data_IF_492760196598
#
_entry.id   IF_492760196598
#
_cell.length_a   1.000
_cell.length_b   1.000
_cell.length_c   1.000
_cell.angle_alpha   90.00
_cell.angle_beta   90.00
_cell.angle_gamma   90.00
#
_symmetry.space_group_name_H-M   'P 1'
#
loop_
_entity.id
_entity.type
_entity.pdbx_description
1 polymer ?
#
# COMPACT_ATOMS: atom_id res chain seq x y z
N UNK A 1 -21.28 -8.34 -18.02
CA UNK A 1 -20.52 -9.45 -17.44
C UNK A 1 -19.85 -8.95 -16.31
N UNK A 2 -19.94 -8.98 -14.67
CA UNK A 2 -19.45 -8.21 -13.58
C UNK A 2 -17.74 -8.97 -13.98
N UNK A 3 -16.93 -8.13 -13.89
CA UNK A 3 -15.91 -8.43 -13.31
C UNK A 3 -15.73 -8.64 -12.00
N UNK A 4 -15.81 -9.19 -11.28
CA UNK A 4 -15.52 -10.15 -9.87
C UNK A 4 -13.82 -10.29 -9.59
N UNK A 5 -13.20 -8.76 -8.84
CA UNK A 5 -11.95 -8.36 -8.79
C UNK A 5 -11.90 -10.03 -7.19
N UNK A 6 -10.59 -10.37 -7.62
CA UNK A 6 -10.41 -11.57 -6.68
C UNK A 6 -9.84 -10.77 -5.79
N UNK A 7 -9.91 -10.87 -4.39
CA UNK A 7 -9.08 -10.16 -3.05
C UNK A 7 -8.27 -11.45 -3.00
N UNK A 8 -7.38 -11.56 -2.92
CA UNK A 8 -6.20 -12.46 -2.20
C UNK A 8 -6.42 -12.50 -0.90
N UNK A 9 -7.54 -13.37 -0.04
CA UNK A 9 -8.05 -13.38 0.90
C UNK A 9 -6.37 -14.45 2.02
N UNK A 10 -6.51 -14.07 2.52
CA UNK A 10 -5.55 -14.98 3.39
C UNK A 10 -6.45 -15.63 4.38
N UNK A 11 -6.55 -17.05 4.72
CA UNK A 11 -7.55 -17.58 4.69
C UNK A 11 -7.90 -17.29 6.63
N UNK A 12 -7.57 -16.64 7.19
CA UNK A 12 -8.04 -16.07 8.70
C UNK A 12 -9.07 -14.61 8.74
N UNK A 13 -10.08 -14.27 8.39
CA UNK A 13 -10.78 -13.12 8.33
C UNK A 13 -10.19 -12.55 9.62
N UNK A 14 -9.73 -11.07 9.93
CA UNK A 14 -10.14 -10.76 10.76
C UNK A 14 -8.44 -10.05 11.39
N UNK A 15 -7.12 -10.78 10.83
CA UNK A 15 -5.88 -10.72 11.80
C UNK A 15 -4.33 -10.92 10.26
N UNK A 16 -4.49 -9.74 9.35
CA UNK A 16 -3.17 -9.99 9.15
C UNK A 16 -2.85 -8.44 9.90
N UNK A 17 -1.34 -9.20 10.35
CA UNK A 17 -0.49 -8.44 10.77
C UNK A 17 0.22 -7.66 9.98
N UNK A 18 0.46 -6.29 9.90
CA UNK A 18 1.11 -4.96 8.94
C UNK A 18 2.45 -4.73 9.84
N UNK A 19 3.55 -5.09 8.62
CA UNK A 19 4.50 -3.01 8.95
C UNK A 19 4.14 -2.44 8.78
N UNK A 20 3.97 -0.93 9.23
CA UNK A 20 3.40 0.24 9.04
C UNK A 20 4.55 1.14 9.08
N UNK A 21 4.34 1.96 8.48
CA UNK A 21 4.95 3.35 8.41
C UNK A 21 4.28 4.59 8.06
N UNK A 22 4.08 5.03 9.58
CA UNK A 22 3.63 6.43 9.47
C UNK A 22 4.41 7.65 9.44
N UNK A 23 4.04 8.20 8.17
CA UNK A 23 4.75 9.93 8.09
C UNK A 23 4.02 10.84 8.40
N UNK A 24 4.70 11.65 9.47
CA UNK A 24 4.00 12.92 9.57
C UNK A 24 3.79 13.77 8.55
N UNK A 25 2.35 13.80 8.78
CA UNK A 25 1.59 15.06 8.16
C UNK A 25 1.84 16.19 7.90
N UNK A 26 2.34 17.04 9.13
CA UNK A 26 3.49 18.47 9.36
C UNK A 26 4.38 17.93 8.08
N UNK A 27 4.91 17.17 7.97
CA UNK A 27 6.41 17.10 7.21
C UNK A 27 6.07 16.65 5.65
N UNK A 28 4.97 16.91 5.88
CA UNK A 28 4.70 15.99 4.09
C UNK A 28 4.15 17.27 3.24
N UNK A 29 4.32 17.50 1.95
CA UNK A 29 3.89 18.37 1.10
C UNK A 29 2.93 18.22 0.48
N UNK A 30 2.06 19.30 -0.35
CA UNK A 30 0.49 18.59 -1.07
C UNK A 30 0.91 18.16 -2.22
N UNK A 31 1.70 17.23 -2.32
CA UNK A 31 2.06 16.37 -3.31
C UNK A 31 2.40 14.90 -3.06
N UNK A 32 2.07 14.75 -1.11
CA UNK A 32 2.89 13.94 -0.71
C UNK A 32 2.17 12.49 -0.91
N UNK A 33 1.00 12.75 -1.26
CA UNK A 33 0.29 10.71 -1.28
C UNK A 33 1.01 10.71 -2.94
N UNK A 34 1.24 11.20 -3.56
CA UNK A 34 1.41 11.04 -4.88
C UNK A 34 3.10 10.59 -4.73
N UNK A 35 4.08 10.97 -4.11
CA UNK A 35 5.28 11.23 -3.90
C UNK A 35 5.88 9.57 -2.92
N UNK A 36 4.78 9.38 -2.11
CA UNK A 36 4.65 8.28 -1.26
C UNK A 36 4.64 7.10 -2.05
N UNK A 37 3.60 6.75 -3.29
CA UNK A 37 2.91 6.10 -4.34
C UNK A 37 3.99 5.88 -5.02
N UNK A 38 4.40 6.94 -5.74
CA UNK A 38 6.34 6.87 -6.24
C UNK A 38 7.16 5.99 -5.66
N UNK A 39 7.01 6.68 -4.46
CA UNK A 39 8.17 5.54 -3.28
C UNK A 39 8.26 4.12 -3.18
N UNK A 40 6.91 3.71 -3.00
CA UNK A 40 6.30 2.25 -3.55
C UNK A 40 6.42 1.79 -4.53
N UNK A 41 6.13 2.44 -5.38
CA UNK A 41 6.54 1.96 -7.01
C UNK A 41 7.60 1.54 -6.87
N UNK A 42 8.86 2.79 -6.67
CA UNK A 42 10.52 2.14 -6.74
C UNK A 42 10.67 1.06 -6.02
N UNK A 43 10.38 0.53 -4.91
CA UNK A 43 10.08 -0.02 -3.84
C UNK A 43 10.29 -1.35 -4.54
N UNK A 44 9.22 -1.51 -4.79
CA UNK A 44 8.76 -2.91 -5.33
C UNK A 44 8.70 -3.26 -6.88
N UNK A 45 9.43 -2.18 -7.11
CA UNK A 45 10.47 -2.14 -8.70
C UNK A 45 11.68 -3.13 -8.11
N UNK A 46 12.28 -2.26 -7.28
CA UNK A 46 13.73 -2.95 -6.91
C UNK A 46 13.36 -4.50 -6.51
N UNK A 47 12.70 -4.33 -5.41
CA UNK A 47 11.96 -6.33 -5.25
C UNK A 47 11.82 -7.11 -6.35
N UNK A 48 11.22 -6.32 -7.40
CA UNK A 48 11.00 -7.63 -8.75
C UNK A 48 12.70 -7.49 -9.15
N UNK A 49 13.13 -6.35 -9.36
CA UNK A 49 14.84 -6.56 -10.05
C UNK A 49 15.80 -7.87 -9.45
N UNK A 50 15.35 -7.29 -8.23
CA UNK A 50 16.05 -8.15 -6.75
C UNK A 50 15.58 -9.55 -6.52
N UNK A 51 14.60 -10.18 -7.33
CA UNK A 51 13.81 -11.30 -6.59
C UNK A 51 15.25 -12.46 -6.40
N UNK A 52 14.64 -12.60 -4.90
CA UNK A 52 15.15 -13.84 -5.24
C UNK A 52 13.74 -14.76 -4.76
N UNK A 53 13.80 -16.18 -5.15
CA UNK A 53 12.73 -17.24 -4.84
C UNK A 53 11.61 -17.10 -3.97
N UNK A 54 12.23 -16.67 -3.38
CA UNK A 54 11.25 -16.27 -1.95
C UNK A 54 10.48 -14.83 -2.12
N UNK A 55 10.91 -14.09 -3.12
CA UNK A 55 10.47 -13.02 -3.93
C UNK A 55 9.44 -12.69 -4.57
N UNK A 56 9.74 -13.80 -5.77
CA UNK A 56 8.86 -14.30 -6.67
C UNK A 56 8.06 -15.50 -6.97
N UNK A 57 7.59 -15.28 -5.51
CA UNK A 57 6.46 -16.67 -5.24
C UNK A 57 5.20 -15.98 -4.70
N UNK A 58 5.50 -15.01 -3.60
CA UNK A 58 4.28 -14.59 -2.58
C UNK A 58 3.91 -13.37 -3.67
N UNK A 59 2.43 -13.04 -3.62
CA UNK A 59 1.90 -12.09 -3.99
C UNK A 59 1.42 -11.39 -2.24
N UNK A 60 1.05 -10.06 -2.81
CA UNK A 60 1.32 -9.32 -1.35
C UNK A 60 0.68 -7.46 -2.08
N UNK A 61 -0.38 -7.25 -1.22
CA UNK A 61 -1.07 -5.61 -1.74
C UNK A 61 0.11 -4.43 -0.53
N UNK A 62 0.17 -3.37 -0.95
CA UNK A 62 1.06 -2.16 -0.23
C UNK A 62 -0.47 -1.06 -0.17
N UNK A 63 -0.81 -1.05 1.74
CA UNK A 63 -2.00 -0.28 1.58
C UNK A 63 -1.81 1.00 1.82
N UNK A 64 -2.34 2.28 1.65
CA UNK A 64 -2.89 3.27 2.71
C UNK A 64 -3.41 3.65 2.98
N UNK A 65 -3.40 3.97 4.30
CA UNK A 65 -4.01 5.00 5.47
C UNK A 65 -3.96 6.17 6.19
N UNK A 66 -5.06 7.00 6.28
CA UNK A 66 -4.29 7.91 7.09
C UNK A 66 -5.36 8.44 8.36
N UNK A 67 -4.48 8.77 9.61
CA UNK A 67 -5.40 9.85 10.98
C UNK A 67 -5.02 10.99 10.51
N UNK A 68 -5.69 11.82 12.07
CA UNK A 68 -5.49 12.94 11.85
C UNK A 68 -3.79 13.67 11.82
N UNK A 69 -2.86 12.53 12.55
CA UNK A 69 -1.64 13.15 12.98
C UNK A 69 -0.68 12.34 11.36
N UNK A 70 -0.77 11.08 11.08
CA UNK A 70 0.19 10.54 9.96
C UNK A 70 -0.67 10.22 8.87
N UNK A 71 -0.10 10.17 7.52
CA UNK A 71 -0.11 9.08 6.47
C UNK A 71 0.43 7.91 6.54
N UNK A 72 -0.10 6.78 6.36
CA UNK A 72 0.52 5.35 6.97
C UNK A 72 0.39 4.71 5.56
N UNK A 73 1.64 4.14 5.40
CA UNK A 73 1.88 3.16 4.38
C UNK A 73 1.69 1.45 5.22
N UNK A 74 1.06 0.71 4.75
CA UNK A 74 0.69 -0.87 5.46
C UNK A 74 1.53 -1.85 4.51
N UNK A 75 2.30 -2.86 4.97
CA UNK A 75 2.59 -4.03 4.36
C UNK A 75 2.11 -5.55 5.13
N UNK A 76 2.09 -6.49 4.37
CA UNK A 76 1.28 -7.22 5.53
C UNK A 76 2.96 -8.43 5.66
N UNK A 77 3.18 -8.58 6.79
CA UNK A 77 4.56 -9.10 8.02
C UNK A 77 4.64 -10.35 7.08
N UNK A 78 3.90 -10.75 6.13
CA UNK A 78 4.32 -11.97 5.60
C UNK A 78 5.66 -11.98 4.24
N UNK A 79 5.42 -10.89 3.99
CA UNK A 79 6.83 -10.67 2.93
C UNK A 79 8.44 -11.16 3.56
N UNK A 80 9.37 -11.80 3.08
CA UNK A 80 10.67 -11.75 3.25
C UNK A 80 11.29 -10.23 4.09
N UNK A 81 11.93 -10.54 4.87
CA UNK A 81 12.66 -9.56 5.29
C UNK A 81 13.70 -8.77 4.51
N UNK A 82 14.55 -9.03 3.73
CA UNK A 82 14.61 -8.44 2.25
C UNK A 82 14.08 -7.42 1.91
N UNK A 83 12.98 -8.16 0.90
CA UNK A 83 11.36 -6.94 0.49
C UNK A 83 10.90 -5.84 1.63
N UNK A 84 11.19 -6.07 2.52
CA UNK A 84 10.79 -4.97 3.94
C UNK A 84 11.49 -4.24 4.09
N UNK A 85 12.92 -4.49 3.64
CA UNK A 85 14.28 -3.52 4.16
C UNK A 85 14.11 -2.54 2.79
N UNK A 86 13.63 -3.23 1.75
CA UNK A 86 13.69 -2.49 0.11
C UNK A 86 13.04 -1.46 0.11
N UNK A 87 11.64 -1.91 0.57
CA UNK A 87 10.35 -0.91 0.84
C UNK A 87 10.78 0.20 1.82
N UNK A 88 11.22 -0.47 3.23
CA UNK A 88 11.60 0.59 4.58
C UNK A 88 12.54 1.45 4.05
N UNK A 89 13.88 1.54 3.07
CA UNK A 89 14.71 2.26 2.88
C UNK A 89 14.18 3.52 1.94
N UNK A 90 13.42 3.58 1.29
CA UNK A 90 12.36 4.49 0.52
C UNK A 90 11.60 5.54 1.12
N UNK A 91 11.67 4.96 2.44
CA UNK A 91 10.97 6.05 3.38
C UNK A 91 11.71 6.62 4.16
N UNK A 92 12.73 6.10 4.89
CA UNK A 92 13.60 6.82 5.48
C UNK A 92 14.07 7.76 5.66
N UNK A 93 13.43 8.65 4.54
CA UNK A 93 13.90 10.28 4.02
C UNK A 93 12.92 10.85 5.28
N UNK A 94 11.79 10.38 5.39
CA UNK A 94 11.10 11.17 6.06
C UNK A 94 10.55 10.35 7.75
N UNK A 95 11.83 10.11 8.17
CA UNK A 95 11.72 9.59 10.05
C UNK A 95 10.62 8.94 9.97
N UNK A 96 9.90 7.88 9.42
CA UNK A 96 8.74 7.11 9.47
C UNK A 96 8.44 6.69 11.04
N UNK A 97 7.91 7.29 11.51
CA UNK A 97 6.78 6.37 12.78
C UNK A 97 6.58 4.71 12.47
N UNK A 98 7.35 3.94 12.79
CA UNK A 98 7.39 2.22 12.27
C UNK A 98 6.28 1.39 13.63
N UNK A 99 5.02 1.11 12.65
CA UNK A 99 4.50 0.43 14.14
C UNK A 99 4.76 -0.86 13.40
N UNK A 100 4.26 -2.13 14.09
CA UNK A 100 3.98 -3.50 13.84
C UNK A 100 2.51 -3.97 14.25
N UNK A 101 1.75 -4.34 13.42
CA UNK A 101 0.57 -4.77 14.40
C UNK A 101 0.29 -5.86 14.86
N UNK A 102 -0.21 -6.40 15.87
CA UNK A 102 -0.28 -7.33 16.64
C UNK A 102 -1.77 -7.44 17.12
N UNK A 103 -2.34 -8.59 17.81
CA UNK A 103 -3.47 -8.70 18.10
C UNK A 103 -3.41 -7.67 19.75
N UNK A 104 -2.17 -7.62 20.21
CA UNK A 104 -2.28 -6.23 21.43
C UNK A 104 -2.37 -5.12 21.04
N UNK A 105 -1.48 -4.55 19.59
CA UNK A 105 -1.47 -3.87 19.02
C UNK A 105 -1.71 -3.21 18.14
N UNK A 106 -3.37 -3.40 17.71
CA UNK A 106 -3.71 -3.48 16.32
C UNK A 106 -3.97 -1.79 16.30
N UNK A 107 -3.70 -1.18 14.82
CA UNK A 107 -3.99 -0.02 14.58
C UNK A 107 -6.12 -0.37 14.94
N UNK A 108 -6.19 0.72 15.74
CA UNK A 108 -7.74 1.03 16.13
C UNK A 108 -8.75 0.99 15.33
N UNK A 109 -9.87 1.09 15.54
CA UNK A 109 -10.69 0.98 14.52
C UNK A 109 -10.81 1.76 13.30
N UNK A 110 -10.47 2.84 13.02
CA UNK A 110 -10.43 4.03 12.42
C UNK A 110 -9.50 3.91 11.63
N UNK A 111 -8.54 3.60 10.88
CA UNK A 111 -8.07 3.53 10.13
C UNK A 111 -8.01 2.19 9.03
N UNK A 112 -8.89 3.13 7.92
CA UNK A 112 -9.57 1.79 6.94
C UNK A 112 -8.21 1.89 5.93
N UNK A 113 -7.14 1.14 5.85
CA UNK A 113 -6.19 0.62 4.75
C UNK A 113 -7.27 0.25 3.72
N UNK A 114 -6.76 1.25 2.49
CA UNK A 114 -7.15 0.55 1.14
C UNK A 114 -6.14 0.37 0.48
N UNK A 115 -6.31 -0.55 -0.08
CA UNK A 115 -4.88 -1.20 -1.05
C UNK A 115 -4.95 -0.12 -2.23
N UNK A 116 -3.83 -0.28 -2.40
CA UNK A 116 -3.37 1.12 -3.40
C UNK A 116 -2.21 0.25 -4.30
N UNK A 117 -1.67 -0.53 -4.23
CA UNK A 117 -0.44 -0.99 -4.93
C UNK A 117 -0.29 -2.39 -5.07
N UNK A 118 -0.34 -3.39 -5.77
CA UNK A 118 -0.72 -5.28 -5.68
C UNK A 118 0.81 -5.48 -6.25
N UNK A 119 1.37 -6.09 -5.67
CA UNK A 119 2.06 -7.22 -6.15
C UNK A 119 2.44 -8.36 -6.50
N UNK A 120 2.21 -9.04 -7.42
CA UNK A 120 1.91 -10.39 -7.76
C UNK A 120 3.08 -10.87 -8.38
N UNK A 121 3.80 -11.95 -8.07
CA UNK A 121 4.90 -13.29 -8.55
C UNK A 121 5.70 -12.25 -9.55
N UNK A 122 5.93 -10.87 -9.29
CA UNK A 122 6.91 -10.18 -10.13
C UNK A 122 6.24 -8.99 -10.53
N UNK A 123 4.93 -8.79 -10.86
CA UNK A 123 4.29 -7.97 -11.58
C UNK A 123 3.47 -6.73 -10.83
N UNK A 124 3.53 -5.76 -11.03
CA UNK A 124 3.55 -4.72 -10.42
C UNK A 124 2.52 -4.22 -10.56
N UNK A 125 0.92 -3.78 -9.87
CA UNK A 125 0.07 -3.11 -10.35
C UNK A 125 -0.48 -2.17 -9.31
N UNK A 126 -0.60 -0.95 -10.33
CA UNK A 126 -1.60 0.10 -9.02
C UNK A 126 -3.40 0.42 -9.62
N UNK A 127 -3.77 -0.07 -8.85
CA UNK A 127 -5.75 -0.36 -8.82
C UNK A 127 -5.78 1.37 -8.51
N UNK A 128 -5.18 2.56 -8.39
CA UNK A 128 -5.37 4.12 -7.84
C UNK A 128 -5.66 4.49 -9.26
N UNK A 129 -5.12 3.93 -10.60
CA UNK A 129 -4.82 4.53 -11.76
C UNK A 129 -5.98 4.16 -12.29
N UNK A 130 -6.82 3.29 -11.93
CA UNK A 130 -7.87 2.75 -12.47
C UNK A 130 -8.98 3.55 -11.92
N UNK A 131 -9.34 3.64 -10.31
CA UNK A 131 -10.14 4.25 -9.73
C UNK A 131 -10.44 5.70 -10.25
N UNK A 132 -9.26 6.89 -10.13
CA UNK A 132 -9.13 7.54 -10.48
C UNK A 132 -9.94 7.75 -11.98
N UNK A 133 -9.26 6.90 -13.17
CA UNK A 133 -9.67 7.15 -14.36
C UNK A 133 -11.42 6.63 -14.59
N UNK A 134 -11.66 6.00 -13.39
CA UNK A 134 -13.60 5.59 -13.82
C UNK A 134 -13.98 6.75 -13.12
N UNK A 135 -13.34 7.52 -11.81
CA UNK A 135 -14.30 9.05 -11.28
C UNK A 135 -13.93 9.97 -11.89
N UNK A 136 -13.20 10.35 -13.10
CA UNK A 136 -12.74 11.66 -14.02
C UNK A 136 -13.81 10.97 -14.99
N UNK A 137 -14.20 9.64 -16.08
CA UNK A 137 -15.27 9.72 -16.80
C UNK A 137 -16.48 9.89 -16.13
N UNK A 138 -17.14 9.88 -14.88
CA UNK A 138 -18.19 9.83 -14.23
C UNK A 138 -18.62 11.31 -13.88
N UNK A 139 -17.84 11.95 -13.69
CA UNK A 139 -17.89 13.05 -13.32
C UNK A 139 -17.96 14.17 -14.75
N UNK A 140 -17.38 13.53 -15.83
CA UNK A 140 -17.46 13.50 -17.68
C UNK A 140 -18.90 14.00 -17.75
N UNK A 141 -19.32 12.66 -17.49
CA UNK A 141 -20.94 12.36 -17.72
C UNK A 141 -22.13 12.99 -17.02
N UNK A 142 -21.97 14.20 -16.53
CA UNK A 142 -22.62 14.98 -15.43
C UNK A 142 -22.96 16.39 -15.96
N UNK A 143 -22.62 16.92 -16.87
CA UNK A 143 -22.38 18.13 -17.64
C UNK A 143 -23.23 17.53 -19.15
N UNK A 144 -24.36 17.64 -18.95
CA UNK A 144 -25.20 18.12 -19.92
C UNK A 144 -27.44 18.18 -19.49
N UNK A 145 -27.46 19.13 -18.59
CA UNK A 145 -29.02 19.16 -18.73
C UNK A 145 -29.37 20.30 -19.59
#
# INVERSE_FOLDING_TARGET
MNNKIFYLYPEVEGKQYFVCWGLSKEELNKNAKKEIKDLILVGLKNIKENSNRWIGQRSFSVYLGEDQKFLWVAVPRQISAKAMNMLSANFAVYNPKIVITSMENYFGEKLPFRPVISYDRGFIFDSTAIEEKLSENSEAKIVNI
#
